data_IF_193684161221
#
_entry.id   IF_193684161221
#
_cell.length_a   1.000
_cell.length_b   1.000
_cell.length_c   1.000
_cell.angle_alpha   90.00
_cell.angle_beta   90.00
_cell.angle_gamma   90.00
#
_symmetry.space_group_name_H-M   'P 1'
#
loop_
_entity.id
_entity.type
_entity.pdbx_description
1 polymer ?
#
# COMPACT_ATOMS: atom_id res chain seq x y z
N UNK A 1 -21.22 -1.43 30.84
CA UNK A 1 -20.73 -0.52 29.92
C UNK A 1 -20.75 -0.82 28.39
N UNK A 2 -21.99 -0.92 27.89
CA UNK A 2 -22.39 -1.38 26.40
C UNK A 2 -21.53 -0.94 25.50
N UNK A 3 -21.03 -1.49 24.59
CA UNK A 3 -20.22 -0.65 23.38
C UNK A 3 -20.70 -1.44 22.24
N UNK A 4 -21.73 -0.75 21.95
CA UNK A 4 -22.76 -1.52 20.86
C UNK A 4 -21.49 -1.20 19.28
N UNK A 5 -21.30 -1.73 18.19
CA UNK A 5 -20.43 -1.72 16.77
C UNK A 5 -21.39 -0.47 16.43
N UNK A 6 -20.60 0.37 15.73
CA UNK A 6 -21.76 1.31 14.29
C UNK A 6 -20.71 0.63 13.21
N UNK A 7 -22.21 -0.08 12.41
CA UNK A 7 -22.30 -0.32 11.66
C UNK A 7 -21.80 0.79 10.13
N UNK A 8 -20.76 0.60 9.30
CA UNK A 8 -20.67 1.91 8.10
C UNK A 8 -21.10 1.00 7.00
N UNK A 9 -22.10 1.52 6.34
CA UNK A 9 -22.66 0.91 5.47
C UNK A 9 -22.10 1.69 4.77
N UNK A 10 -20.95 1.79 3.62
CA UNK A 10 -20.41 2.20 2.10
C UNK A 10 -21.66 1.78 1.33
N UNK A 11 -22.80 2.39 0.65
CA UNK A 11 -23.11 2.31 -0.29
C UNK A 11 -22.17 2.66 -1.76
N UNK A 12 -21.74 1.75 -2.47
CA UNK A 12 -21.06 2.01 -3.76
C UNK A 12 -22.61 2.41 -4.78
N UNK A 13 -22.60 3.48 -5.26
CA UNK A 13 -23.09 3.85 -6.30
C UNK A 13 -22.82 2.96 -7.49
N UNK A 14 -23.88 2.15 -8.17
CA UNK A 14 -23.43 2.09 -9.64
C UNK A 14 -24.53 3.02 -10.23
N UNK A 15 -23.37 3.95 -11.47
CA UNK A 15 -23.62 4.51 -12.28
C UNK A 15 -24.16 4.19 -13.93
N UNK A 16 -25.32 2.91 -14.36
CA UNK A 16 -25.71 2.57 -15.54
C UNK A 16 -25.73 3.98 -16.52
N UNK A 17 -24.87 4.31 -17.46
CA UNK A 17 -24.97 5.30 -18.54
C UNK A 17 -25.31 4.44 -19.33
N UNK A 18 -27.10 3.85 -19.82
CA UNK A 18 -27.33 3.88 -21.18
C UNK A 18 -27.43 5.29 -21.91
N UNK A 19 -27.19 5.28 -22.84
CA UNK A 19 -27.91 6.07 -24.17
C UNK A 19 -27.96 5.29 -25.37
N UNK A 20 -29.80 5.89 -25.52
CA UNK A 20 -30.40 5.42 -26.55
C UNK A 20 -30.30 6.26 -27.70
N UNK A 21 -29.94 5.70 -29.12
CA UNK A 21 -29.62 6.24 -30.26
C UNK A 21 -30.69 6.95 -30.72
N UNK A 22 -30.85 7.82 -31.93
CA UNK A 22 -31.23 8.02 -33.13
C UNK A 22 -30.85 8.74 -34.15
N UNK A 23 -30.33 8.12 -35.84
CA UNK A 23 -30.37 8.50 -36.57
C UNK A 23 -29.82 8.48 -37.60
N UNK A 24 -30.60 7.95 -38.81
CA UNK A 24 -29.87 7.46 -39.63
C UNK A 24 -29.90 8.51 -41.07
N UNK A 25 -29.45 8.92 -41.61
CA UNK A 25 -29.48 9.04 -43.26
C UNK A 25 -28.38 10.07 -43.62
N UNK A 26 -27.56 9.52 -45.28
CA UNK A 26 -26.81 10.19 -45.82
C UNK A 26 -26.05 9.56 -46.55
N UNK A 27 -26.07 9.11 -48.07
CA UNK A 27 -25.04 8.30 -48.92
C UNK A 27 -23.70 9.13 -48.66
N UNK A 28 -22.88 8.21 -49.66
CA UNK A 28 -21.99 8.06 -50.78
C UNK A 28 -20.63 8.51 -50.03
N UNK A 29 -19.83 7.37 -50.87
CA UNK A 29 -18.40 7.38 -51.92
C UNK A 29 -16.98 7.47 -50.87
N UNK A 30 -16.56 6.57 -50.87
CA UNK A 30 -15.32 6.69 -51.05
C UNK A 30 -14.45 7.77 -49.82
N UNK A 31 -13.24 6.59 -49.09
CA UNK A 31 -12.08 7.10 -48.69
C UNK A 31 -11.80 6.62 -47.71
N UNK A 32 -10.49 5.95 -47.08
CA UNK A 32 -9.83 5.46 -46.40
C UNK A 32 -10.30 4.53 -45.22
N UNK A 33 -10.38 3.88 -44.88
CA UNK A 33 -10.13 2.64 -43.73
C UNK A 33 -9.39 3.24 -42.86
N UNK A 34 -9.20 4.56 -42.46
CA UNK A 34 -8.55 4.60 -40.90
C UNK A 34 -8.20 3.28 -40.63
N UNK A 35 -7.09 3.05 -39.68
CA UNK A 35 -6.57 2.16 -38.79
C UNK A 35 -7.59 2.60 -37.77
N UNK A 36 -8.20 1.74 -36.90
CA UNK A 36 -8.67 1.50 -35.70
C UNK A 36 -7.43 1.78 -34.85
N UNK A 37 -7.04 2.96 -34.45
CA UNK A 37 -6.15 3.20 -33.11
C UNK A 37 -6.96 2.22 -31.69
N UNK A 38 -5.79 1.50 -31.92
CA UNK A 38 -5.97 0.35 -30.75
C UNK A 38 -5.88 1.52 -29.45
N UNK A 39 -7.10 1.31 -29.17
CA UNK A 39 -6.68 1.86 -27.38
C UNK A 39 -6.05 1.29 -26.79
N UNK A 40 -4.54 1.34 -26.91
CA UNK A 40 -3.68 0.99 -26.12
C UNK A 40 -4.24 1.43 -24.89
N UNK A 41 -4.96 1.12 -24.34
CA UNK A 41 -5.16 0.97 -22.59
C UNK A 41 -3.67 0.91 -21.96
N UNK A 42 -2.67 1.69 -22.18
CA UNK A 42 -1.07 1.58 -22.19
C UNK A 42 -0.77 1.65 -20.39
N UNK A 43 -0.53 0.36 -19.85
CA UNK A 43 -0.18 0.47 -18.44
C UNK A 43 0.83 1.55 -18.62
N UNK A 44 0.62 2.14 -17.31
CA UNK A 44 1.83 3.19 -17.05
C UNK A 44 2.59 2.36 -16.58
N UNK A 45 3.69 2.48 -17.00
CA UNK A 45 5.12 1.76 -16.22
C UNK A 45 5.67 2.72 -15.25
N UNK A 46 5.91 1.83 -14.08
CA UNK A 46 6.98 2.79 -13.06
C UNK A 46 7.43 1.98 -12.40
N UNK A 47 8.76 2.56 -12.04
CA UNK A 47 9.65 1.72 -11.14
C UNK A 47 9.18 1.63 -9.72
N UNK A 48 9.76 0.79 -8.98
CA UNK A 48 9.53 0.73 -7.52
C UNK A 48 10.12 2.17 -6.67
N UNK A 49 11.19 2.56 -7.07
CA UNK A 49 11.57 3.98 -6.49
C UNK A 49 10.94 5.03 -6.43
N UNK A 50 10.50 5.10 -7.54
CA UNK A 50 9.49 6.08 -8.10
C UNK A 50 7.80 5.88 -7.13
N UNK A 51 7.64 4.54 -6.96
CA UNK A 51 6.37 4.31 -6.53
C UNK A 51 6.76 4.39 -5.23
N UNK A 52 7.60 4.36 -4.44
CA UNK A 52 7.92 4.59 -3.30
C UNK A 52 7.83 5.90 -2.66
N UNK A 53 8.19 6.62 -3.38
CA UNK A 53 8.75 8.31 -3.63
C UNK A 53 7.07 8.94 -3.41
N UNK A 54 6.49 8.90 -4.65
CA UNK A 54 5.31 9.51 -4.99
C UNK A 54 4.34 9.10 -4.76
N UNK A 55 3.80 7.87 -3.94
CA UNK A 55 2.80 6.89 -4.09
C UNK A 55 2.77 6.29 -3.03
N UNK A 56 3.37 6.39 -1.41
CA UNK A 56 3.75 6.16 -0.44
C UNK A 56 2.13 6.09 0.41
N UNK A 57 1.61 7.00 0.35
CA UNK A 57 0.23 6.78 1.06
C UNK A 57 -0.54 5.64 0.34
N UNK A 58 -0.62 5.76 -0.89
CA UNK A 58 -1.24 4.43 -1.47
C UNK A 58 -0.97 2.40 -1.21
N UNK A 59 0.39 3.09 -1.02
CA UNK A 59 1.30 1.84 -1.11
C UNK A 59 1.10 1.26 0.69
N UNK A 60 1.07 2.07 1.49
CA UNK A 60 1.09 1.75 2.66
C UNK A 60 0.24 1.14 3.62
N UNK A 61 -1.31 0.98 2.65
CA UNK A 61 -2.20 0.14 3.33
C UNK A 61 -1.88 -1.25 3.02
N UNK A 62 -0.87 -1.74 1.84
CA UNK A 62 -1.02 -2.91 1.19
C UNK A 62 0.38 -3.61 2.41
N UNK A 63 0.91 -2.63 3.03
CA UNK A 63 2.31 -3.19 3.20
C UNK A 63 1.58 -4.23 4.79
N UNK A 64 2.02 -5.32 4.83
CA UNK A 64 1.68 -6.05 5.61
C UNK A 64 2.37 -7.48 5.55
N UNK A 65 2.57 -8.35 6.70
CA UNK A 65 3.56 -9.53 7.11
C UNK A 65 4.12 -9.25 8.14
N UNK A 66 5.30 -10.09 7.84
CA UNK A 66 6.43 -10.35 8.59
C UNK A 66 7.86 -10.03 8.40
N UNK A 67 8.86 -9.33 9.42
CA UNK A 67 10.23 -9.04 8.23
C UNK A 67 11.12 -8.80 9.93
N UNK A 68 12.23 -8.22 8.98
CA UNK A 68 13.11 -8.45 10.41
C UNK A 68 13.56 -6.53 10.40
N UNK A 69 13.83 -6.25 11.08
CA UNK A 69 14.29 -4.53 11.40
C UNK A 69 15.01 -4.58 12.39
N UNK A 70 15.68 -3.39 12.26
CA UNK A 70 16.60 -2.71 13.00
C UNK A 70 15.77 -1.89 14.21
N UNK A 71 15.49 -2.41 15.91
CA UNK A 71 14.87 -1.73 16.51
C UNK A 71 15.71 -1.39 17.63
N UNK A 72 15.94 0.01 18.07
CA UNK A 72 16.64 1.05 19.32
C UNK A 72 15.40 0.47 20.46
N UNK A 73 15.43 1.04 21.64
CA UNK A 73 15.28 1.09 22.60
C UNK A 73 15.95 2.36 23.04
N UNK A 74 15.26 3.22 23.53
CA UNK A 74 15.36 4.41 24.17
C UNK A 74 15.81 4.34 25.35
N UNK A 75 15.32 3.35 26.49
CA UNK A 75 15.09 3.07 27.31
C UNK A 75 17.01 2.21 27.96
N UNK A 76 16.83 1.66 27.44
CA UNK A 76 18.43 0.69 27.38
C UNK A 76 19.59 0.85 26.72
N UNK A 77 19.53 1.69 25.56
CA UNK A 77 20.61 2.58 25.00
C UNK A 77 20.86 1.26 23.86
N UNK A 78 20.32 0.49 23.55
CA UNK A 78 20.98 -0.32 22.00
C UNK A 78 20.24 -0.83 21.56
N UNK A 79 20.65 -1.31 20.29
CA UNK A 79 19.91 -1.92 18.97
C UNK A 79 20.13 -2.81 19.14
N UNK A 80 18.91 -3.72 18.49
CA UNK A 80 18.39 -4.93 18.26
C UNK A 80 18.14 -5.01 16.62
N UNK A 81 18.03 -6.43 16.24
CA UNK A 81 17.49 -7.02 15.28
C UNK A 81 16.82 -7.68 15.76
N UNK A 82 15.01 -7.88 15.07
CA UNK A 82 14.01 -8.33 15.90
C UNK A 82 13.10 -8.31 14.75
N UNK A 83 12.10 -9.44 14.50
CA UNK A 83 10.85 -9.98 14.17
C UNK A 83 9.77 -8.75 13.83
N UNK A 84 9.37 -7.71 13.41
CA UNK A 84 8.53 -7.53 13.03
C UNK A 84 7.29 -7.43 12.73
N UNK A 85 5.80 -7.56 13.07
CA UNK A 85 5.11 -7.75 12.56
C UNK A 85 3.82 -6.31 11.81
N UNK A 86 4.18 -6.04 10.85
CA UNK A 86 2.90 -4.87 9.84
C UNK A 86 1.79 -5.52 9.65
N UNK A 87 0.89 -4.56 9.89
CA UNK A 87 -0.73 -4.50 9.63
C UNK A 87 -0.71 -2.70 8.93
N UNK A 88 -1.10 -2.44 7.76
CA UNK A 88 -1.50 -1.61 6.67
C UNK A 88 -0.44 -0.43 6.73
N UNK A 89 0.73 -0.78 6.90
CA UNK A 89 1.91 0.12 7.29
C UNK A 89 1.87 0.77 8.46
N UNK A 90 1.46 -0.02 9.49
CA UNK A 90 1.42 0.25 10.58
C UNK A 90 2.36 -1.03 11.43
N UNK A 91 3.63 -0.35 12.06
CA UNK A 91 4.16 -1.93 13.31
C UNK A 91 3.24 -2.10 13.74
N UNK A 92 3.23 -3.60 14.34
CA UNK A 92 2.12 -3.86 15.28
C UNK A 92 2.46 -4.08 16.11
N UNK A 93 3.87 -5.24 16.23
CA UNK A 93 4.64 -5.73 17.55
C UNK A 93 5.90 -6.40 17.08
N UNK A 94 6.98 -6.48 18.21
CA UNK A 94 7.95 -7.06 17.62
C UNK A 94 8.19 -8.71 18.35
N UNK A 95 8.63 -9.49 17.65
CA UNK A 95 8.97 -10.89 18.72
C UNK A 95 10.13 -10.52 18.71
N UNK A 96 10.85 -11.13 20.16
CA UNK A 96 12.41 -11.33 20.04
C UNK A 96 12.79 -13.11 19.89
N UNK A 97 11.81 -13.71 19.73
CA UNK A 97 11.74 -15.40 19.16
C UNK A 97 11.98 -16.00 20.79
N UNK A 98 11.95 -15.20 21.63
CA UNK A 98 12.21 -15.98 23.25
C UNK A 98 10.53 -16.24 23.88
N UNK A 99 9.54 -15.35 23.51
CA UNK A 99 8.58 -15.54 23.47
C UNK A 99 8.00 -14.42 24.40
N UNK A 100 8.80 -13.02 24.51
CA UNK A 100 8.05 -11.97 24.61
C UNK A 100 7.54 -11.33 23.40
N UNK A 101 6.32 -10.94 23.28
CA UNK A 101 6.13 -9.93 22.46
C UNK A 101 5.84 -8.61 22.82
N UNK A 102 6.15 -7.48 22.44
CA UNK A 102 6.35 -6.20 22.28
C UNK A 102 5.11 -5.89 21.31
N UNK A 103 4.26 -4.92 21.93
CA UNK A 103 2.59 -4.15 21.01
C UNK A 103 2.66 -2.72 20.95
N UNK A 104 2.24 -2.28 19.56
CA UNK A 104 3.23 -1.18 19.04
C UNK A 104 1.58 -0.41 18.49
N UNK A 105 1.79 0.72 18.13
CA UNK A 105 1.00 1.55 16.74
C UNK A 105 2.00 2.69 16.35
N UNK A 106 2.93 2.04 15.99
CA UNK A 106 4.05 2.57 14.97
C UNK A 106 3.32 2.76 13.76
N UNK A 107 3.27 4.29 13.00
CA UNK A 107 3.55 4.46 11.60
C UNK A 107 4.59 4.27 10.89
N UNK A 108 4.75 3.79 9.87
CA UNK A 108 6.36 2.90 9.08
C UNK A 108 6.09 4.59 7.90
N UNK A 109 7.12 5.48 7.89
CA UNK A 109 7.34 6.74 7.24
C UNK A 109 8.06 6.01 5.65
N UNK A 110 7.84 6.82 5.18
CA UNK A 110 8.25 6.45 3.50
C UNK A 110 10.04 6.65 3.39
N UNK A 111 10.48 6.94 4.28
CA UNK A 111 11.85 7.11 4.71
C UNK A 111 12.60 5.88 5.11
N UNK A 112 11.13 4.99 5.73
CA UNK A 112 11.61 3.14 6.34
C UNK A 112 11.34 3.44 7.80
N UNK A 113 11.50 4.52 8.35
CA UNK A 113 11.44 4.92 10.00
C UNK A 113 10.42 4.90 10.49
N UNK A 114 10.22 4.41 11.86
CA UNK A 114 8.87 4.24 12.58
C UNK A 114 9.39 4.68 13.96
N UNK A 115 8.99 5.11 14.51
CA UNK A 115 8.62 5.46 16.47
C UNK A 115 7.54 4.81 16.94
N UNK A 116 7.28 4.20 17.76
CA UNK A 116 6.47 4.18 18.87
C UNK A 116 7.16 3.97 20.22
N UNK A 117 5.99 3.66 21.17
CA UNK A 117 5.78 3.41 22.90
C UNK A 117 4.88 1.86 22.68
N UNK A 118 6.33 1.29 23.63
CA UNK A 118 5.69 -0.26 23.83
C UNK A 118 4.35 0.06 24.61
N UNK A 119 3.73 -1.46 25.09
CA UNK A 119 2.42 -1.39 26.24
C UNK A 119 2.91 -1.38 27.72
N UNK A 120 4.40 -1.10 27.72
CA UNK A 120 5.00 -0.70 29.30
C UNK A 120 5.53 0.95 29.34
N UNK A 121 5.53 1.64 28.15
CA UNK A 121 5.76 3.11 27.70
C UNK A 121 7.14 3.38 27.38
N UNK A 122 7.58 2.37 27.03
CA UNK A 122 9.15 2.04 26.66
C UNK A 122 8.71 2.86 25.19
N UNK A 123 9.89 3.34 24.82
CA UNK A 123 10.09 4.42 23.48
C UNK A 123 11.11 3.32 22.57
N UNK A 124 10.71 3.40 21.13
CA UNK A 124 11.20 2.65 20.36
C UNK A 124 11.16 3.26 18.85
N UNK A 125 12.54 3.05 18.49
CA UNK A 125 12.46 3.64 17.02
C UNK A 125 12.49 2.54 15.95
N UNK A 126 12.18 2.42 14.64
CA UNK A 126 12.57 0.98 13.97
C UNK A 126 12.80 1.27 12.43
N UNK A 127 13.80 0.71 12.10
CA UNK A 127 14.10 0.97 10.70
C UNK A 127 14.03 0.09 9.50
N UNK A 128 13.58 -0.13 8.82
CA UNK A 128 13.04 -1.42 7.21
C UNK A 128 14.18 -0.78 6.00
N UNK A 129 14.53 -1.30 5.90
CA UNK A 129 15.50 -1.05 4.21
C UNK A 129 14.01 -1.67 3.05
N UNK A 130 13.59 -0.14 3.15
CA UNK A 130 12.62 -0.70 1.69
C UNK A 130 13.07 -0.71 0.51
N UNK A 131 13.99 -0.66 -0.04
CA UNK A 131 14.69 -0.91 -1.55
C UNK A 131 14.84 -2.52 -0.78
N UNK A 132 15.39 -3.54 -0.56
CA UNK A 132 15.69 -4.43 -0.49
C UNK A 132 14.51 -5.98 0.53
N UNK A 133 13.50 -5.07 1.10
CA UNK A 133 12.57 -5.64 2.08
C UNK A 133 11.63 -6.50 0.73
N UNK A 134 11.44 -7.87 1.21
CA UNK A 134 9.97 -8.46 0.28
C UNK A 134 8.88 -8.06 0.43
N UNK A 135 8.49 -7.83 1.91
CA UNK A 135 7.09 -6.89 1.95
C UNK A 135 7.02 -6.10 1.17
N UNK A 136 8.07 -4.91 1.13
CA UNK A 136 7.77 -3.71 0.86
C UNK A 136 7.54 -3.94 -1.23
N UNK A 137 8.41 -4.97 -1.16
CA UNK A 137 7.92 -5.38 -2.69
C UNK A 137 6.90 -5.72 -3.48
N UNK A 138 5.74 -7.13 -2.48
CA UNK A 138 4.90 -7.38 -2.45
C UNK A 138 3.96 -6.28 -2.18
N UNK A 139 3.72 -5.53 -1.50
CA UNK A 139 2.81 -4.17 -0.94
C UNK A 139 2.60 -2.86 -2.26
N UNK A 140 3.65 -3.19 -3.21
CA UNK A 140 4.40 -1.98 -4.18
C UNK A 140 3.57 -2.88 -5.67
N UNK A 141 3.99 -4.22 -6.31
CA UNK A 141 3.32 -5.10 -6.51
C UNK A 141 2.01 -4.62 -6.88
N UNK A 142 1.07 -5.18 -5.46
CA UNK A 142 0.00 -5.19 -5.20
C UNK A 142 -0.80 -3.47 -5.31
N UNK A 143 -0.01 -3.02 -4.97
CA UNK A 143 -0.71 -1.55 -5.46
C UNK A 143 -0.77 -1.50 -6.62
N UNK A 144 0.30 -1.82 -7.67
CA UNK A 144 0.56 -1.09 -8.70
C UNK A 144 -0.75 -2.10 -9.77
N UNK A 145 -0.99 -3.04 -9.05
CA UNK A 145 -1.93 -3.70 -10.15
C UNK A 145 -3.51 -3.98 -9.61
N UNK A 146 -3.52 -2.68 -8.81
CA UNK A 146 -4.85 -1.83 -7.79
C UNK A 146 -5.25 -0.82 -8.80
N UNK A 147 -4.31 -0.21 -8.91
CA UNK A 147 -3.85 1.53 -9.62
C UNK A 147 -3.84 1.48 -11.01
N UNK A 148 -3.28 -0.22 -11.56
CA UNK A 148 -3.20 0.08 -13.30
C UNK A 148 -1.67 -0.02 -13.98
N UNK A 149 -0.72 0.14 -13.07
CA UNK A 149 0.19 0.44 -12.77
C UNK A 149 1.30 -0.76 -13.32
N UNK A 150 2.59 -1.19 -13.94
CA UNK A 150 3.47 -1.74 -14.82
C UNK A 150 4.86 -1.70 -13.48
N UNK A 151 5.23 -2.71 -12.53
CA UNK A 151 6.37 -2.76 -12.32
C UNK A 151 7.72 -2.42 -12.76
N UNK A 152 8.43 -1.66 -13.34
CA UNK A 152 9.92 -2.17 -14.16
C UNK A 152 11.24 -2.12 -13.18
#
# INVERSE_FOLDING_TARGET
MDHSPRLFIVAFCLVSLSLAGAGCSGSSDTSLVEPINDVSGGVTAITKSDALADHWYGIAPYITGTEGVEAYSHDSGSTYYLDATFGSGYVDSLDNGYGDTLYFTAELGADGEASGDDNNGNTWDFTVDLASSPMISAAVEEWAADEGYEIE
#
